data_IF_877704021739
#
_entry.id   IF_877704021739
#
_cell.length_a   1.000
_cell.length_b   1.000
_cell.length_c   1.000
_cell.angle_alpha   90.00
_cell.angle_beta   90.00
_cell.angle_gamma   90.00
#
_symmetry.space_group_name_H-M   'P 1'
#
loop_
_entity.id
_entity.type
_entity.pdbx_description
1 polymer ?
#
# COMPACT_ATOMS: atom_id res chain seq x y z
N UNK A 1 7.07 -0.40 26.08
CA UNK A 1 7.63 0.79 25.56
C UNK A 1 6.81 0.81 23.84
N UNK A 2 7.43 0.47 23.00
CA UNK A 2 7.35 0.42 21.88
C UNK A 2 5.87 -0.13 21.09
N UNK A 3 6.02 -1.50 21.69
CA UNK A 3 4.05 -2.19 21.67
C UNK A 3 2.70 -1.47 21.94
N UNK A 4 3.44 -0.80 23.27
CA UNK A 4 2.16 0.01 24.16
C UNK A 4 2.07 1.08 23.22
N UNK A 5 3.04 1.97 22.84
CA UNK A 5 2.76 3.21 21.90
C UNK A 5 1.99 3.35 21.10
N UNK A 6 2.33 1.93 19.77
CA UNK A 6 1.67 1.52 18.78
C UNK A 6 0.46 1.62 19.23
N UNK A 7 -0.12 0.35 20.47
CA UNK A 7 -1.33 -0.32 20.59
C UNK A 7 -2.24 1.39 20.69
N UNK A 8 -1.92 2.18 22.00
CA UNK A 8 -2.31 3.10 22.11
C UNK A 8 -2.82 3.85 20.77
N UNK A 9 -2.13 4.85 20.11
CA UNK A 9 -2.00 5.46 19.31
C UNK A 9 -2.99 5.08 18.06
N UNK A 10 -2.58 3.72 17.41
CA UNK A 10 -3.45 2.99 16.68
C UNK A 10 -4.99 2.76 16.82
N UNK A 11 -5.51 2.28 18.61
CA UNK A 11 -6.84 2.78 19.18
C UNK A 11 -7.55 3.97 18.70
N UNK A 12 -6.99 5.15 19.27
CA UNK A 12 -7.33 6.04 18.43
C UNK A 12 -7.70 6.59 17.06
N UNK A 13 -6.83 6.00 16.58
CA UNK A 13 -7.02 6.34 15.11
C UNK A 13 -7.66 5.52 13.55
N UNK A 14 -7.61 4.13 14.50
CA UNK A 14 -7.54 3.39 13.33
C UNK A 14 -9.45 2.35 14.06
N UNK A 15 -9.58 3.21 14.85
CA UNK A 15 -10.95 2.63 16.10
C UNK A 15 -11.53 1.07 15.43
N UNK A 16 -10.56 -0.23 16.07
CA UNK A 16 -10.59 -1.35 16.13
C UNK A 16 -12.01 -1.75 16.71
N UNK A 17 -12.60 -2.67 16.66
CA UNK A 17 -13.47 -2.96 16.87
C UNK A 17 -13.51 -3.89 18.14
N UNK A 18 -12.63 -4.37 18.63
CA UNK A 18 -11.95 -4.43 20.17
C UNK A 18 -10.47 -3.89 20.37
N UNK A 19 -10.23 -3.21 21.61
CA UNK A 19 -8.95 -2.58 22.39
C UNK A 19 -7.84 -3.42 21.22
N UNK A 20 -6.99 -2.53 21.04
CA UNK A 20 -5.81 -2.99 20.94
C UNK A 20 -4.75 -3.63 21.92
N UNK A 21 -4.38 -4.82 22.37
CA UNK A 21 -2.96 -4.55 23.47
C UNK A 21 -1.59 -4.92 22.70
N UNK A 22 -0.79 -4.91 23.49
CA UNK A 22 0.64 -4.92 22.99
C UNK A 22 0.97 -6.17 22.72
N UNK A 23 0.13 -7.54 23.29
CA UNK A 23 0.35 -8.95 22.74
C UNK A 23 -0.50 -9.21 21.77
N UNK A 24 -1.00 -8.45 20.63
CA UNK A 24 -1.47 -8.34 19.56
C UNK A 24 -0.51 -7.59 18.66
N UNK A 25 1.14 -7.37 18.59
CA UNK A 25 1.72 -7.28 17.98
C UNK A 25 2.89 -7.94 17.67
N UNK A 26 3.71 -8.15 16.51
CA UNK A 26 4.94 -8.36 16.08
C UNK A 26 5.20 -7.03 15.87
N UNK A 27 6.63 -6.40 15.86
CA UNK A 27 7.18 -5.16 15.54
C UNK A 27 8.09 -5.98 14.50
N UNK A 28 8.83 -5.24 13.92
CA UNK A 28 9.15 -5.80 12.53
C UNK A 28 10.16 -4.58 12.04
N UNK A 29 10.90 -4.90 11.38
CA UNK A 29 12.04 -4.21 10.34
C UNK A 29 11.44 -3.38 9.00
N UNK A 30 10.30 -2.87 9.20
CA UNK A 30 9.32 -2.26 8.31
C UNK A 30 8.45 -3.19 7.72
N UNK A 31 7.60 -2.66 6.85
CA UNK A 31 6.57 -3.52 6.26
C UNK A 31 7.07 -4.43 5.47
N UNK A 32 7.99 -4.80 4.72
CA UNK A 32 8.64 -5.53 3.94
C UNK A 32 8.93 -6.62 4.55
N UNK A 33 9.67 -6.48 5.94
CA UNK A 33 9.75 -7.73 7.14
C UNK A 33 8.65 -7.91 7.37
N UNK A 34 7.43 -7.28 7.67
CA UNK A 34 5.99 -7.72 8.22
C UNK A 34 5.39 -8.59 6.91
N UNK A 35 5.25 -8.57 5.57
CA UNK A 35 4.93 -9.44 4.18
C UNK A 35 5.14 -10.19 4.65
N UNK A 36 6.83 -10.73 4.28
CA UNK A 36 7.55 -11.52 4.72
C UNK A 36 7.64 -12.67 5.56
N UNK A 37 7.35 -12.54 6.95
CA UNK A 37 7.21 -12.65 8.31
C UNK A 37 6.01 -13.76 8.51
N UNK A 38 4.96 -12.84 7.57
CA UNK A 38 3.06 -13.50 8.06
C UNK A 38 3.87 -14.68 6.94
N UNK A 39 4.17 -14.70 5.99
CA UNK A 39 4.30 -15.29 4.69
C UNK A 39 4.57 -16.72 5.58
N UNK A 40 6.07 -16.55 5.83
CA UNK A 40 7.04 -17.74 6.08
C UNK A 40 5.88 -18.66 7.81
N UNK A 41 5.43 -17.39 8.14
CA UNK A 41 4.50 -18.36 9.27
C UNK A 41 3.53 -18.95 8.80
N UNK A 42 2.55 -18.77 7.74
CA UNK A 42 1.43 -18.82 7.42
C UNK A 42 1.12 -19.73 5.85
N UNK A 43 2.62 -20.10 5.36
CA UNK A 43 2.50 -20.71 3.88
C UNK A 43 3.47 -21.93 4.15
N UNK A 44 3.53 -22.87 3.25
CA UNK A 44 4.54 -23.38 3.04
C UNK A 44 5.16 -23.33 1.54
N UNK A 45 6.14 -24.10 1.44
CA UNK A 45 6.97 -24.07 0.08
C UNK A 45 6.41 -24.72 -0.73
N UNK A 46 5.47 -23.95 -1.99
CA UNK A 46 4.98 -24.29 -3.04
C UNK A 46 3.69 -24.01 -2.69
N UNK A 47 3.15 -23.35 -1.22
CA UNK A 47 1.60 -22.36 -1.47
C UNK A 47 1.69 -20.93 -2.46
N UNK A 48 0.38 -21.15 -2.74
CA UNK A 48 0.11 -19.35 -3.55
C UNK A 48 -0.44 -18.31 -2.66
N UNK A 49 -0.12 -17.00 -2.48
CA UNK A 49 -1.01 -15.42 -2.33
C UNK A 49 -1.80 -15.09 -3.70
N UNK A 50 -2.77 -14.67 -3.10
CA UNK A 50 -3.40 -13.75 -4.24
C UNK A 50 -2.82 -12.44 -4.36
N UNK A 51 -2.97 -11.55 -5.12
CA UNK A 51 -2.82 -10.42 -5.08
C UNK A 51 -3.76 -9.41 -6.42
N UNK A 52 -4.79 -8.73 -5.64
CA UNK A 52 -5.30 -8.27 -6.45
C UNK A 52 -4.06 -6.93 -7.38
N UNK A 53 -4.58 -7.28 -8.86
CA UNK A 53 -4.29 -6.30 -10.07
C UNK A 53 -4.95 -4.88 -9.97
N UNK A 54 -4.33 -4.09 -9.80
CA UNK A 54 -2.53 -3.99 -9.68
C UNK A 54 -1.89 -3.76 -8.31
N UNK A 55 -1.29 -4.12 -8.06
CA UNK A 55 -0.12 -4.31 -6.92
C UNK A 55 0.75 -3.89 -6.77
N UNK A 56 1.28 -3.69 -5.08
CA UNK A 56 2.65 -2.89 -4.74
C UNK A 56 3.84 -4.12 -5.17
N UNK A 57 4.64 -3.85 -6.27
CA UNK A 57 5.12 -4.40 -6.95
C UNK A 57 6.59 -4.98 -6.03
N UNK A 58 7.12 -4.64 -4.78
CA UNK A 58 7.84 -5.63 -4.06
C UNK A 58 6.97 -6.48 -2.81
N UNK A 59 5.67 -6.52 -3.27
CA UNK A 59 5.09 -7.67 -2.24
C UNK A 59 5.67 -9.27 -3.26
N UNK A 60 6.09 -9.15 -4.37
CA UNK A 60 6.51 -10.50 -5.15
C UNK A 60 7.76 -10.66 -4.30
N UNK A 61 8.89 -9.99 -4.41
CA UNK A 61 9.98 -10.34 -3.80
C UNK A 61 9.94 -10.64 -2.28
N UNK A 62 9.04 -9.45 -1.60
CA UNK A 62 8.76 -9.70 -0.23
C UNK A 62 8.59 -11.18 0.44
N UNK A 63 7.52 -11.83 -0.79
CA UNK A 63 6.54 -13.16 -0.49
C UNK A 63 7.96 -14.47 -0.91
N UNK A 64 8.76 -14.11 -1.66
CA UNK A 64 9.40 -15.19 -2.46
C UNK A 64 10.56 -15.75 -1.72
N UNK A 65 11.19 -14.13 -0.88
CA UNK A 65 12.47 -14.00 -0.33
C UNK A 65 13.19 -15.62 0.70
N UNK A 66 12.11 -15.95 1.02
CA UNK A 66 12.48 -17.41 2.52
C UNK A 66 11.84 -18.92 1.77
N UNK A 67 11.02 -18.55 1.22
CA UNK A 67 9.54 -19.59 1.09
C UNK A 67 10.00 -19.62 -0.44
N UNK A 68 10.51 -19.39 -1.11
CA UNK A 68 10.97 -19.72 -2.80
C UNK A 68 9.42 -20.19 -3.52
N UNK A 69 8.54 -19.24 -2.96
CA UNK A 69 7.33 -19.71 -4.16
C UNK A 69 7.21 -19.19 -5.41
N UNK A 70 6.72 -20.19 -6.09
CA UNK A 70 6.72 -19.75 -7.06
C UNK A 70 5.65 -18.72 -7.78
N UNK A 71 5.89 -17.67 -7.97
CA UNK A 71 5.51 -16.37 -8.57
C UNK A 71 3.99 -16.48 -9.49
N UNK A 72 3.06 -16.30 -9.31
CA UNK A 72 2.21 -16.77 -10.45
C UNK A 72 1.31 -15.78 -11.19
N UNK A 73 1.53 -15.19 -12.08
CA UNK A 73 0.55 -13.92 -12.95
C UNK A 73 -0.73 -14.27 -12.83
N UNK A 74 -0.97 -15.69 -12.75
CA UNK A 74 -2.37 -16.12 -12.84
C UNK A 74 -2.50 -17.53 -11.92
N UNK A 75 -2.66 -16.92 -10.46
CA UNK A 75 -2.80 -17.54 -9.62
C UNK A 75 -4.46 -17.67 -9.37
N UNK A 76 -5.30 -17.97 -9.66
CA UNK A 76 -7.02 -17.67 -9.63
C UNK A 76 -6.84 -19.20 -10.53
N UNK A 77 -6.68 -18.67 -11.82
CA UNK A 77 -6.98 -19.68 -12.56
C UNK A 77 -5.98 -21.25 -12.53
N UNK A 78 -5.33 -21.01 -12.39
CA UNK A 78 -4.09 -22.41 -11.43
C UNK A 78 -4.66 -23.04 -10.17
N UNK A 79 -5.04 -22.17 -9.48
CA UNK A 79 -5.31 -22.42 -7.81
C UNK A 79 -6.90 -23.42 -8.10
N UNK A 80 -7.26 -23.02 -9.11
CA UNK A 80 -9.15 -23.55 -9.26
C UNK A 80 -8.51 -24.92 -10.56
N UNK A 81 -7.33 -25.14 -10.90
CA UNK A 81 -6.97 -26.28 -11.92
C UNK A 81 -6.41 -27.51 -10.65
N UNK A 82 -6.24 -27.30 -9.29
CA UNK A 82 -6.34 -28.00 -8.82
C UNK A 82 -4.87 -28.84 -8.03
N UNK A 83 -3.90 -27.82 -8.58
CA UNK A 83 -2.66 -28.54 -7.56
C UNK A 83 -2.06 -27.25 -6.93
N UNK A 84 -2.56 -26.05 -6.37
CA UNK A 84 -1.65 -25.82 -5.54
C UNK A 84 -2.66 -25.14 -4.16
N UNK A 85 -2.17 -24.72 -3.12
CA UNK A 85 -2.49 -24.30 -2.43
C UNK A 85 -2.58 -22.92 -1.95
N UNK A 86 -3.58 -21.89 -1.89
CA UNK A 86 -3.84 -20.96 -1.37
C UNK A 86 -4.00 -20.30 -0.36
N UNK A 87 -2.70 -19.85 0.25
CA UNK A 87 -2.70 -19.71 2.05
C UNK A 87 -3.52 -18.17 2.21
N UNK A 88 -3.75 -17.26 0.90
CA UNK A 88 -4.08 -16.16 1.46
C UNK A 88 -4.21 -15.01 0.79
N UNK A 89 -4.87 -13.64 0.98
CA UNK A 89 -4.54 -12.48 -0.05
C UNK A 89 -4.26 -11.62 0.67
N UNK A 90 -3.16 -10.67 -0.14
CA UNK A 90 -2.36 -9.55 0.49
C UNK A 90 -3.43 -8.28 -0.03
N UNK A 91 -3.92 -7.25 0.67
CA UNK A 91 -4.66 -6.12 -0.16
C UNK A 91 -4.05 -5.10 0.36
N UNK A 92 -3.79 -4.36 0.10
CA UNK A 92 -3.01 -2.55 0.05
C UNK A 92 -4.16 -1.81 0.75
N UNK A 93 -4.35 -1.38 1.44
CA UNK A 93 -5.58 -0.62 1.80
C UNK A 93 -5.39 0.67 2.98
N UNK A 94 -4.99 1.89 2.11
CA UNK A 94 -5.41 2.28 0.77
C UNK A 94 -4.60 1.63 -0.23
N UNK A 95 -4.90 1.43 -1.42
CA UNK A 95 -4.42 0.97 -2.33
C UNK A 95 -3.22 1.51 -3.41
N UNK A 96 -1.81 0.94 -2.54
CA UNK A 96 -0.84 1.34 -3.83
C UNK A 96 -1.04 1.16 -5.55
N UNK A 97 -1.05 2.23 -5.73
CA UNK A 97 -0.71 3.12 -6.46
C UNK A 97 -2.07 4.08 -7.42
N UNK A 98 -3.90 3.31 -6.62
CA UNK A 98 -4.33 4.07 -7.48
C UNK A 98 -5.14 5.13 -6.45
N UNK A 99 -4.40 5.66 -4.83
CA UNK A 99 -4.49 6.23 -4.35
C UNK A 99 -6.16 6.68 -3.61
N UNK A 100 -6.77 5.09 -3.83
CA UNK A 100 -8.56 4.83 -3.28
C UNK A 100 -8.24 4.04 -2.21
N UNK A 101 -8.98 4.22 -1.55
CA UNK A 101 -9.15 3.06 0.06
C UNK A 101 -10.88 2.72 -0.85
N UNK A 102 -10.74 1.04 -0.25
CA UNK A 102 -11.80 -0.20 -0.58
C UNK A 102 -13.16 0.41 0.46
N UNK A 103 -14.14 0.12 -0.07
CA UNK A 103 -15.30 0.66 0.68
C UNK A 103 -15.70 -0.64 1.70
N UNK A 104 -16.10 -0.42 2.94
CA UNK A 104 -16.38 -0.98 3.84
C UNK A 104 -17.25 -1.99 3.32
N UNK A 105 -18.20 -2.38 2.19
CA UNK A 105 -18.83 -3.77 1.94
C UNK A 105 -17.87 -4.62 1.20
N UNK A 106 -16.58 -3.94 0.27
CA UNK A 106 -15.69 -4.92 -0.62
C UNK A 106 -14.72 -5.02 0.27
N UNK A 107 -14.27 -4.33 1.65
CA UNK A 107 -13.34 -5.06 2.66
C UNK A 107 -14.15 -6.11 3.56
N UNK A 108 -15.41 -6.49 3.64
CA UNK A 108 -16.31 -7.60 4.35
C UNK A 108 -16.40 -8.33 3.65
N UNK A 109 -16.73 -7.86 2.29
CA UNK A 109 -17.05 -9.83 1.56
C UNK A 109 -15.63 -10.20 1.42
N UNK A 110 -14.34 -9.46 0.81
CA UNK A 110 -13.04 -10.38 0.58
C UNK A 110 -12.90 -11.13 2.25
N UNK A 111 -13.03 -10.53 3.13
CA UNK A 111 -12.56 -11.45 4.60
C UNK A 111 -13.75 -12.31 4.42
N UNK A 112 -14.93 -12.34 4.31
CA UNK A 112 -15.91 -13.24 4.49
C UNK A 112 -15.54 -14.17 3.58
N UNK A 113 -15.22 -14.15 2.03
CA UNK A 113 -15.08 -15.21 1.41
C UNK A 113 -13.63 -15.83 1.30
N UNK A 114 -12.46 -15.11 2.23
CA UNK A 114 -11.41 -15.86 2.98
C UNK A 114 -11.72 -16.58 3.88
N UNK A 115 -12.24 -16.21 4.51
CA UNK A 115 -12.45 -16.79 6.01
C UNK A 115 -13.30 -18.21 5.72
N UNK A 116 -14.48 -18.59 4.67
CA UNK A 116 -15.41 -19.37 4.58
C UNK A 116 -14.21 -20.65 3.38
N UNK A 117 -13.34 -19.79 2.98
CA UNK A 117 -12.39 -20.58 2.19
C UNK A 117 -10.88 -21.63 2.64
N UNK A 118 -10.77 -21.41 4.50
CA UNK A 118 -10.08 -21.23 5.15
C UNK A 118 -8.64 -20.77 4.87
N UNK A 119 -8.31 -20.01 4.12
CA UNK A 119 -7.67 -19.26 3.79
C UNK A 119 -7.65 -17.24 5.19
N UNK A 120 -6.22 -16.90 4.78
CA UNK A 120 -5.60 -15.85 5.50
C UNK A 120 -6.01 -14.60 4.45
N UNK A 121 -6.64 -13.79 5.25
CA UNK A 121 -6.23 -11.89 4.98
C UNK A 121 -5.95 -11.02 5.37
N UNK A 122 -4.87 -10.63 4.36
CA UNK A 122 -3.71 -9.74 5.17
C UNK A 122 -3.93 -8.30 4.56
N UNK A 123 -4.68 -7.23 5.69
CA UNK A 123 -4.32 -5.88 4.82
C UNK A 123 -3.14 -5.41 5.24
N UNK A 124 -2.24 -4.47 4.64
CA UNK A 124 -1.41 -4.07 4.47
C UNK A 124 -2.63 -2.33 4.38
N UNK A 125 -1.90 -1.67 5.59
CA UNK A 125 -2.57 -0.39 6.18
C UNK A 125 -1.77 0.36 5.84
N UNK A 126 -0.55 0.26 5.10
CA UNK A 126 0.24 1.43 5.82
C UNK A 126 0.30 3.30 5.30
N UNK A 127 -0.99 2.67 4.41
CA UNK A 127 -1.27 4.51 4.32
C UNK A 127 -2.41 4.75 5.15
N UNK A 128 -2.93 3.90 6.14
CA UNK A 128 -4.06 4.60 7.21
C UNK A 128 -4.60 5.72 7.24
N UNK A 129 -3.29 6.20 7.68
CA UNK A 129 -3.59 7.68 7.78
C UNK A 129 -3.17 8.99 7.20
N UNK A 130 -3.28 8.52 5.94
CA UNK A 130 -3.07 9.29 5.08
C UNK A 130 -4.04 9.66 4.06
N UNK A 131 -5.20 9.22 4.20
CA UNK A 131 -6.44 9.55 3.71
C UNK A 131 -6.70 11.07 4.09
N UNK A 132 -7.01 11.62 2.59
CA UNK A 132 -7.51 12.90 2.56
C UNK A 132 -9.17 13.34 1.97
N UNK A 133 -9.29 14.49 1.98
CA UNK A 133 -10.60 15.43 1.19
C UNK A 133 -9.96 15.44 -0.40
N UNK A 134 -10.80 14.90 -1.42
CA UNK A 134 -10.54 15.35 -2.59
C UNK A 134 -11.28 16.72 -3.06
N UNK A 135 -11.35 17.43 -3.76
CA UNK A 135 -11.99 18.51 -4.10
C UNK A 135 -12.17 19.12 -5.41
N UNK A 136 -11.14 18.16 -6.33
CA UNK A 136 -11.30 18.03 -7.81
C UNK A 136 -11.87 17.50 -8.56
N UNK A 137 -11.84 15.96 -7.84
CA UNK A 137 -12.62 15.10 -8.75
C UNK A 137 -14.25 15.00 -8.29
N UNK A 138 -14.73 16.05 -8.45
CA UNK A 138 -15.92 16.63 -8.31
C UNK A 138 -17.27 15.74 -8.68
N UNK A 139 -17.60 15.27 -8.19
CA UNK A 139 -19.23 14.18 -8.43
C UNK A 139 -18.74 12.84 -8.22
N UNK A 140 -17.68 12.65 -7.99
CA UNK A 140 -17.56 11.08 -7.03
C UNK A 140 -17.19 11.47 -5.96
N UNK A 141 -17.73 10.06 -5.11
CA UNK A 141 -17.65 9.71 -3.70
C UNK A 141 -16.83 8.66 -3.32
N UNK A 142 -15.42 8.76 -2.92
CA UNK A 142 -14.30 8.00 -3.06
C UNK A 142 -14.90 7.05 -1.69
N UNK A 143 -14.96 6.36 -1.30
CA UNK A 143 -14.83 5.22 -0.21
C UNK A 143 -13.74 5.92 1.34
N UNK A 144 -14.56 6.45 2.10
CA UNK A 144 -13.82 6.67 3.49
C UNK A 144 -12.55 5.27 3.45
N UNK A 145 -11.24 5.95 4.24
CA UNK A 145 -10.33 4.93 4.67
C UNK A 145 -11.36 4.02 5.93
N UNK A 146 -11.08 2.46 5.78
CA UNK A 146 -11.81 1.95 6.73
C UNK A 146 -11.08 0.55 7.35
N UNK A 147 -10.34 0.84 8.49
CA UNK A 147 -9.31 -0.35 8.87
C UNK A 147 -10.23 -1.94 8.88
N UNK A 148 -9.42 -2.77 8.65
CA UNK A 148 -9.88 -4.22 8.71
C UNK A 148 -10.01 -4.31 10.38
N UNK A 149 -9.36 -3.92 11.26
CA UNK A 149 -9.58 -4.08 12.54
C UNK A 149 -10.81 -3.49 13.05
N UNK A 150 -11.59 -2.61 12.56
CA UNK A 150 -13.12 -1.92 12.85
C UNK A 150 -14.08 -3.02 12.32
N UNK A 151 -13.51 -3.91 11.36
CA UNK A 151 -14.72 -4.53 10.88
C UNK A 151 -14.92 -6.16 11.70
N UNK A 152 -16.43 -6.50 11.61
CA UNK A 152 -17.06 -7.27 12.59
C UNK A 152 -17.87 -7.76 11.44
N UNK A 153 -18.00 -9.58 11.85
CA UNK A 153 -19.13 -10.14 11.33
C UNK A 153 -19.38 -11.77 11.85
N UNK A 154 -20.51 -12.53 12.18
CA UNK A 154 -20.37 -13.78 12.89
C UNK A 154 -19.52 -14.68 11.64
N UNK A 155 -19.33 -14.33 10.13
CA UNK A 155 -19.09 -15.26 8.81
C UNK A 155 -17.41 -14.76 9.06
N UNK A 156 -16.69 -13.95 9.90
CA UNK A 156 -14.95 -13.75 9.64
C UNK A 156 -14.45 -15.09 10.61
N UNK A 157 -13.50 -15.36 10.44
CA UNK A 157 -12.26 -16.58 11.48
C UNK A 157 -11.09 -15.55 11.62
N UNK A 158 -11.68 -14.88 12.77
CA UNK A 158 -10.67 -13.58 13.69
C UNK A 158 -9.27 -13.91 12.85
N UNK A 159 -8.57 -14.93 13.87
CA UNK A 159 -6.90 -15.73 13.62
C UNK A 159 -6.42 -15.89 12.29
N UNK A 160 -7.57 -15.67 11.32
CA UNK A 160 -6.88 -15.26 9.61
C UNK A 160 -7.00 -14.53 9.37
N UNK A 161 -7.12 -13.36 10.52
CA UNK A 161 -7.59 -12.10 9.59
C UNK A 161 -6.33 -10.86 10.53
N UNK A 162 -5.53 -10.54 9.25
CA UNK A 162 -4.22 -9.70 10.09
C UNK A 162 -4.01 -8.21 9.17
N UNK A 163 -3.53 -7.57 9.83
CA UNK A 163 -3.07 -6.38 9.61
C UNK A 163 -1.51 -6.04 9.30
N UNK A 164 -0.98 -5.11 8.61
CA UNK A 164 0.19 -4.51 8.73
C UNK A 164 0.27 -3.20 8.64
N UNK A 165 1.16 -2.57 9.23
CA UNK A 165 1.06 -1.04 9.59
C UNK A 165 2.12 -0.50 9.57
N UNK A 166 2.94 0.65 9.25
CA UNK A 166 4.28 1.51 9.61
C UNK A 166 4.09 2.49 9.99
N UNK A 167 5.51 3.17 10.59
CA UNK A 167 5.75 4.53 10.36
C UNK A 167 6.28 5.44 9.24
N UNK A 168 6.37 3.98 7.87
CA UNK A 168 7.20 4.66 7.36
C UNK A 168 6.49 4.99 6.01
N UNK A 169 5.47 5.33 5.88
CA UNK A 169 4.25 6.63 4.50
C UNK A 169 3.50 7.23 5.50
N UNK A 170 2.60 7.02 6.43
CA UNK A 170 2.16 8.25 7.48
C UNK A 170 2.98 9.09 8.48
N UNK A 171 4.05 8.66 8.72
CA UNK A 171 5.09 9.92 8.99
C UNK A 171 6.13 10.06 8.54
N UNK A 172 6.93 9.32 6.98
CA UNK A 172 7.30 9.40 6.35
C UNK A 172 8.63 9.40 6.64
N UNK A 173 8.46 8.48 8.32
CA UNK A 173 9.52 8.23 8.86
C UNK A 173 10.48 6.46 8.74
N UNK A 174 10.58 6.13 7.08
CA UNK A 174 11.01 4.86 6.62
C UNK A 174 12.35 4.51 6.66
N UNK A 175 13.03 5.94 7.41
CA UNK A 175 14.57 5.11 8.14
C UNK A 175 14.14 4.55 9.28
N UNK A 176 13.49 5.09 10.45
CA UNK A 176 13.04 4.32 11.48
C UNK A 176 13.26 2.66 11.45
N UNK A 177 12.74 2.06 10.43
CA UNK A 177 12.25 0.62 10.17
C UNK A 177 11.28 0.01 11.04
N UNK A 178 10.12 1.37 11.52
CA UNK A 178 9.42 0.99 12.68
C UNK A 178 7.84 0.36 11.52
N UNK A 179 7.92 -1.47 11.56
CA UNK A 179 6.32 -1.87 11.16
C UNK A 179 5.57 -2.93 12.28
N UNK A 180 4.85 -3.13 11.95
CA UNK A 180 3.76 -4.06 12.82
C UNK A 180 2.97 -4.84 12.24
N UNK A 181 2.83 -5.95 12.88
CA UNK A 181 1.93 -7.45 12.13
C UNK A 181 0.87 -6.74 13.28
N UNK A 182 -0.39 -6.74 13.48
CA UNK A 182 -1.42 -6.92 14.27
C UNK A 182 -2.29 -7.95 14.00
N UNK A 183 -2.53 -8.48 15.13
CA UNK A 183 -3.42 -9.84 14.69
C UNK A 183 -3.95 -10.22 16.26
N UNK A 184 -5.11 -10.09 16.99
CA UNK A 184 -5.82 -9.82 17.67
C UNK A 184 -6.05 -11.05 18.24
N UNK A 185 -6.35 -12.33 17.13
CA UNK A 185 -6.83 -13.10 17.56
C UNK A 185 -5.93 -14.34 17.45
N UNK A 186 -4.73 -14.01 17.01
CA UNK A 186 -3.64 -15.74 16.70
C UNK A 186 -2.87 -15.35 17.66
N UNK A 187 -2.45 -15.74 18.57
CA UNK A 187 -1.54 -15.62 19.38
C UNK A 187 -0.82 -16.42 19.16
N UNK A 188 -0.52 -17.77 18.21
CA UNK A 188 -0.14 -18.90 17.63
C UNK A 188 0.99 -18.09 16.93
N UNK A 189 0.43 -17.51 16.18
CA UNK A 189 1.33 -16.33 14.94
C UNK A 189 2.50 -15.46 15.64
N UNK A 190 1.79 -15.21 16.81
CA UNK A 190 3.12 -14.36 17.34
C UNK A 190 3.97 -15.13 18.00
N UNK A 191 3.72 -16.01 18.69
CA UNK A 191 4.92 -17.30 19.20
C UNK A 191 5.72 -17.48 18.13
N UNK A 192 4.97 -18.15 16.57
CA UNK A 192 6.15 -18.66 15.44
C UNK A 192 6.56 -17.32 15.19
N UNK A 193 6.34 -15.70 15.21
CA UNK A 193 7.12 -15.33 14.57
C UNK A 193 8.33 -14.41 15.69
N UNK A 194 8.47 -15.11 16.79
CA UNK A 194 9.72 -14.53 17.74
C UNK A 194 10.70 -15.41 17.12
N UNK A 195 11.02 -16.14 16.60
CA UNK A 195 12.52 -16.83 16.40
C UNK A 195 12.95 -15.65 15.10
N UNK A 196 11.62 -15.24 13.94
CA UNK A 196 12.17 -14.45 12.73
C UNK A 196 12.23 -12.77 13.04
N UNK A 197 11.44 -12.54 14.39
CA UNK A 197 11.83 -11.24 14.81
C UNK A 197 12.77 -10.73 15.44
N UNK A 198 13.95 -11.82 15.69
CA UNK A 198 15.09 -11.98 16.69
C UNK A 198 15.83 -11.28 15.56
N UNK A 199 15.74 -11.71 14.44
CA UNK A 199 17.06 -11.28 13.30
C UNK A 199 16.57 -9.87 12.72
N UNK A 200 15.39 -9.66 13.06
CA UNK A 200 14.74 -8.39 12.23
C UNK A 200 14.00 -7.51 12.60
N UNK A 201 14.47 -7.84 14.17
CA UNK A 201 13.68 -6.42 14.61
C UNK A 201 14.18 -4.65 14.63
N UNK A 202 13.61 -3.76 14.65
CA UNK A 202 14.11 -2.65 14.54
C UNK A 202 15.39 -2.29 15.83
N UNK A 203 16.18 -1.51 15.72
CA UNK A 203 17.00 -1.20 16.66
C UNK A 203 16.11 -0.23 18.10
N UNK A 204 16.91 -0.47 19.10
CA UNK A 204 16.19 -0.06 20.19
C UNK A 204 16.18 1.21 20.38
N UNK A 205 17.33 2.20 19.41
CA UNK A 205 16.69 3.74 19.07
C UNK A 205 15.95 3.98 18.38
N UNK A 206 15.46 2.94 17.02
CA UNK A 206 14.78 3.64 16.59
C UNK A 206 13.24 3.31 17.48
N UNK A 207 13.16 2.49 17.64
CA UNK A 207 11.99 1.61 19.10
C UNK A 207 12.08 3.07 19.93
N UNK A 208 12.84 3.69 20.93
CA UNK A 208 12.49 4.71 21.76
C UNK A 208 11.84 6.01 20.91
N UNK A 209 12.47 6.55 19.59
CA UNK A 209 12.56 7.31 18.76
C UNK A 209 10.74 7.51 18.22
N UNK A 210 10.68 6.05 18.06
CA UNK A 210 9.06 6.24 17.35
C UNK A 210 8.18 5.82 18.56
N UNK A 211 8.50 5.26 19.98
CA UNK A 211 7.37 5.50 20.87
C UNK A 211 7.12 6.71 21.58
N UNK A 212 8.19 7.40 21.87
CA UNK A 212 8.35 8.88 21.98
C UNK A 212 7.44 9.98 20.83
N UNK A 213 7.45 9.92 19.57
CA UNK A 213 6.97 10.48 19.09
C UNK A 213 5.42 10.11 19.12
N UNK A 214 5.03 8.32 18.47
CA UNK A 214 3.55 7.62 19.25
C UNK A 214 3.29 8.67 20.71
N UNK A 215 3.56 8.44 21.84
CA UNK A 215 2.87 9.21 22.64
C UNK A 215 2.94 10.67 23.01
N UNK A 216 3.26 11.42 22.01
CA UNK A 216 2.87 12.86 22.05
C UNK A 216 1.66 12.37 21.33
N UNK A 217 0.99 12.50 21.90
CA UNK A 217 -0.46 12.61 20.87
C UNK A 217 -1.18 13.95 20.61
N UNK A 218 -0.47 14.64 21.37
CA UNK A 218 -0.86 16.43 20.75
C UNK A 218 -0.01 16.82 19.41
N UNK A 219 0.95 16.45 19.18
CA UNK A 219 1.76 16.35 18.11
C UNK A 219 1.94 15.44 17.18
N UNK A 220 1.61 13.90 17.27
CA UNK A 220 1.04 13.11 16.21
C UNK A 220 -0.40 13.23 15.70
N UNK A 221 -1.25 13.75 16.53
CA UNK A 221 -2.31 13.80 15.62
C UNK A 221 -2.62 15.56 14.99
N UNK A 222 -1.26 16.89 15.18
CA UNK A 222 -1.24 17.98 14.60
C UNK A 222 -0.42 17.78 12.75
N UNK A 223 0.47 16.29 12.92
CA UNK A 223 1.39 16.14 12.30
C UNK A 223 0.70 15.44 10.86
N UNK A 224 -0.30 14.52 11.42
CA UNK A 224 -1.36 13.89 10.68
C UNK A 224 -2.19 14.66 9.61
N UNK A 225 -2.97 15.66 10.62
CA UNK A 225 -3.73 16.35 10.06
C UNK A 225 -2.92 17.33 9.07
N UNK A 226 -2.01 17.86 9.36
CA UNK A 226 -1.22 19.06 8.49
C UNK A 226 -0.80 17.98 7.12
N UNK A 227 -0.15 16.32 7.29
CA UNK A 227 -0.26 15.58 6.18
C UNK A 227 -1.09 15.64 5.26
N UNK A 228 -2.61 15.47 5.68
CA UNK A 228 -3.33 15.14 5.23
C UNK A 228 -3.91 16.44 4.16
N UNK A 229 -3.42 17.83 5.18
CA UNK A 229 -3.87 19.17 3.94
C UNK A 229 -2.96 19.54 2.69
N UNK A 230 -1.81 18.45 3.24
CA UNK A 230 -0.73 18.87 2.22
C UNK A 230 -0.60 18.09 1.34
N UNK A 231 -1.59 16.95 1.35
CA UNK A 231 -1.18 15.73 0.25
C UNK A 231 -2.55 15.81 -0.31
N UNK A 232 -3.42 16.44 0.00
CA UNK A 232 -4.57 16.97 -0.77
C UNK A 232 -4.50 18.25 -1.51
N UNK A 233 -3.83 19.07 -1.03
CA UNK A 233 -3.34 20.22 -1.82
C UNK A 233 -1.81 20.04 -3.24
N UNK A 234 -1.10 18.68 -3.08
CA UNK A 234 -0.74 18.13 -4.22
C UNK A 234 -1.18 17.43 -4.87
N UNK A 235 -2.01 16.63 -4.64
CA UNK A 235 -3.31 16.09 -5.23
C UNK A 235 -3.69 17.51 -6.42
N UNK A 236 -4.63 18.34 -5.67
CA UNK A 236 -4.91 19.13 -6.68
C UNK A 236 -4.04 19.82 -7.32
N UNK A 237 -2.97 19.91 -6.96
CA UNK A 237 -1.81 20.73 -8.60
C UNK A 237 -1.41 19.60 -9.18
N UNK A 238 -1.49 18.77 -8.92
CA UNK A 238 -1.05 17.55 -10.26
C UNK A 238 -2.20 16.75 -10.98
N UNK A 239 -3.21 17.33 -10.21
CA UNK A 239 -4.53 16.66 -10.84
C UNK A 239 -5.15 17.62 -12.28
N UNK A 240 -5.09 18.98 -11.63
CA UNK A 240 -4.89 19.93 -12.47
C UNK A 240 -4.52 20.17 -13.46
N UNK A 241 -3.02 20.13 -13.47
CA UNK A 241 -1.95 19.99 -14.28
C UNK A 241 -2.41 18.73 -15.43
N UNK A 242 -2.53 17.77 -14.80
CA UNK A 242 -2.90 16.85 -16.08
C UNK A 242 -4.33 16.94 -16.81
N UNK A 243 -5.06 17.95 -16.53
CA UNK A 243 -6.28 17.84 -17.03
C UNK A 243 -5.96 19.38 -17.90
N UNK A 244 -5.06 20.25 -17.27
CA UNK A 244 -4.71 21.21 -18.00
C UNK A 244 -3.86 20.20 -20.13
N UNK A 245 -3.09 19.47 -19.45
CA UNK A 245 -2.26 18.69 -20.29
C UNK A 245 -3.15 17.76 -21.46
N UNK A 246 -4.45 17.68 -21.05
CA UNK A 246 -5.29 16.39 -21.21
C UNK A 246 -4.75 15.27 -21.11
N UNK A 247 -4.20 14.91 -19.75
CA UNK A 247 -3.54 13.70 -19.34
C UNK A 247 -4.71 12.82 -18.94
N UNK A 248 -5.23 11.61 -19.36
CA UNK A 248 -5.77 10.91 -18.44
C UNK A 248 -5.28 10.60 -17.48
N UNK A 249 -6.29 10.25 -16.23
CA UNK A 249 -6.04 9.54 -14.71
C UNK A 249 -7.13 9.28 -14.28
N UNK A 250 -6.76 8.03 -13.05
CA UNK A 250 -7.50 7.64 -12.24
C UNK A 250 -7.93 8.60 -11.36
N UNK A 251 -9.05 9.15 -11.71
CA UNK A 251 -9.91 10.40 -10.57
C UNK A 251 -10.78 9.53 -9.58
N UNK A 252 -10.97 10.01 -8.49
CA UNK A 252 -11.03 9.69 -7.23
C UNK A 252 -10.36 9.24 -6.08
N UNK A 253 -8.65 9.51 -6.31
CA UNK A 253 -8.18 9.36 -4.90
C UNK A 253 -8.71 10.18 -4.35
N UNK A 254 -8.46 9.05 -2.96
CA UNK A 254 -8.32 10.04 -1.68
C UNK A 254 -7.58 9.78 -0.07
N UNK A 255 -6.61 9.15 -0.71
CA UNK A 255 -5.58 8.43 0.02
C UNK A 255 -4.14 8.42 -0.70
N UNK A 256 -3.23 8.09 0.33
CA UNK A 256 -1.36 8.14 -0.19
C UNK A 256 -1.41 9.20 -1.05
N UNK A 257 -0.63 9.14 -2.01
CA UNK A 257 0.37 9.93 -2.24
C UNK A 257 0.46 10.03 -4.11
N UNK A 258 -0.21 9.05 -4.71
CA UNK A 258 -0.26 8.56 -5.97
C UNK A 258 -0.97 9.43 -6.89
N UNK A 259 -0.87 9.60 -8.14
CA UNK A 259 -1.38 9.94 -9.22
C UNK A 259 -1.29 8.80 -10.25
N UNK A 260 -2.22 8.17 -10.97
CA UNK A 260 -1.93 6.97 -11.65
C UNK A 260 -2.37 7.72 -12.91
N UNK A 261 -1.64 7.96 -14.02
CA UNK A 261 -1.94 8.77 -15.16
C UNK A 261 -1.12 7.77 -16.29
N UNK A 262 -2.25 8.07 -17.60
CA UNK A 262 -1.96 7.62 -18.98
C UNK A 262 -0.96 8.52 -19.80
N UNK A 263 0.54 8.75 -19.59
CA UNK A 263 1.48 9.40 -19.94
C UNK A 263 1.75 8.73 -21.35
N UNK A 264 1.27 7.22 -21.51
CA UNK A 264 1.48 6.88 -23.04
C UNK A 264 0.55 7.61 -23.98
N UNK A 265 -0.60 7.33 -23.64
CA UNK A 265 -1.66 7.89 -25.04
C UNK A 265 -1.46 9.78 -24.46
N UNK A 266 -1.17 9.68 -24.09
CA UNK A 266 -0.49 11.98 -23.82
C UNK A 266 0.22 11.68 -25.02
N UNK A 267 1.70 11.12 -24.95
CA UNK A 267 2.56 11.24 -25.68
C UNK A 267 2.23 11.15 -26.97
N UNK A 268 1.44 10.24 -27.17
CA UNK A 268 1.33 9.57 -28.61
C UNK A 268 0.54 10.38 -29.51
N UNK A 269 -0.27 11.50 -29.38
CA UNK A 269 -1.07 12.34 -29.33
C UNK A 269 -0.36 13.71 -30.27
N UNK A 270 0.75 13.74 -29.50
CA UNK A 270 1.70 14.55 -29.97
C UNK A 270 3.03 13.97 -30.68
N UNK A 271 3.20 12.99 -30.77
CA UNK A 271 4.75 12.37 -31.21
C UNK A 271 4.22 11.32 -32.51
N UNK A 272 4.54 11.34 -33.58
CA UNK A 272 3.67 10.69 -35.05
C UNK A 272 4.70 9.76 -35.70
N UNK A 273 5.85 9.37 -34.15
CA UNK A 273 6.41 7.89 -34.50
C UNK A 273 5.41 6.55 -34.06
N UNK A 274 5.86 5.74 -34.82
CA UNK A 274 5.14 4.44 -34.48
C UNK A 274 6.08 3.57 -33.65
N UNK A 275 6.08 3.37 -32.43
CA UNK A 275 6.53 2.43 -31.57
C UNK A 275 5.31 1.55 -30.62
N UNK A 276 5.75 0.37 -31.10
CA UNK A 276 4.96 -0.80 -30.82
C UNK A 276 4.39 -0.94 -28.86
N UNK A 277 3.43 -1.14 -28.57
CA UNK A 277 3.05 -0.62 -26.99
C UNK A 277 3.67 -2.10 -27.08
N UNK A 278 4.29 -2.80 -26.65
CA UNK A 278 4.94 -3.65 -25.84
C UNK A 278 6.60 -2.93 -25.78
N UNK A 279 7.04 -1.69 -26.27
CA UNK A 279 8.08 -1.18 -25.76
C UNK A 279 7.93 0.54 -25.39
N UNK A 280 6.28 0.70 -25.42
CA UNK A 280 6.05 1.76 -25.11
C UNK A 280 7.02 2.19 -23.55
N UNK A 281 6.47 1.52 -22.83
CA UNK A 281 6.84 1.87 -21.33
C UNK A 281 8.20 1.86 -21.24
N UNK A 282 9.00 0.96 -21.84
CA UNK A 282 10.50 1.15 -21.38
C UNK A 282 11.16 2.15 -22.02
N UNK A 283 10.48 2.75 -23.44
CA UNK A 283 11.27 3.46 -24.27
C UNK A 283 10.56 4.95 -23.52
N UNK A 284 9.44 5.26 -22.78
CA UNK A 284 8.69 6.24 -22.11
C UNK A 284 10.05 6.79 -20.95
N UNK A 285 10.05 5.86 -20.14
CA UNK A 285 10.79 5.52 -18.88
C UNK A 285 12.36 6.32 -19.40
N UNK A 286 12.66 5.45 -20.19
CA UNK A 286 13.92 6.08 -21.17
C UNK A 286 14.16 7.86 -20.70
N UNK A 287 13.07 7.79 -21.79
CA UNK A 287 13.35 9.20 -22.20
C UNK A 287 12.36 10.63 -21.20
N UNK A 288 11.84 10.07 -20.11
CA UNK A 288 11.65 10.62 -18.52
C UNK A 288 12.82 10.59 -17.63
N UNK A 289 13.80 9.46 -17.79
CA UNK A 289 14.98 9.38 -17.16
C UNK A 289 16.41 10.99 -17.44
N UNK A 290 15.99 10.52 -18.92
CA UNK A 290 16.93 11.63 -20.49
C UNK A 290 16.74 12.87 -19.58
N UNK A 291 15.03 13.15 -19.48
CA UNK A 291 14.28 14.94 -18.61
C UNK A 291 14.91 14.65 -17.45
N UNK A 292 15.45 14.47 -16.24
CA UNK A 292 15.90 14.04 -14.80
C UNK A 292 14.31 14.04 -14.56
N UNK A 293 13.35 13.07 -14.97
CA UNK A 293 12.32 12.61 -14.34
C UNK A 293 11.97 11.32 -14.29
N UNK A 294 11.65 11.12 -12.75
CA UNK A 294 11.64 9.53 -12.58
C UNK A 294 9.84 9.36 -12.22
N UNK A 295 9.60 8.57 -12.63
CA UNK A 295 8.17 8.19 -12.76
C UNK A 295 8.14 6.34 -12.77
N UNK A 296 7.30 5.93 -11.84
CA UNK A 296 7.03 4.16 -12.16
C UNK A 296 6.16 3.43 -13.07
N UNK A 297 6.58 2.97 -14.05
CA UNK A 297 5.58 2.46 -14.93
C UNK A 297 4.76 1.64 -14.15
N UNK A 298 3.71 1.32 -15.06
CA UNK A 298 2.90 0.32 -14.93
C UNK A 298 2.97 -0.98 -14.53
N UNK A 299 3.98 -1.37 -16.02
CA UNK A 299 4.77 -2.53 -15.92
C UNK A 299 5.22 -3.18 -14.69
N UNK A 300 5.78 -2.37 -13.96
CA UNK A 300 6.28 -2.92 -12.53
C UNK A 300 5.33 -3.16 -11.75
N UNK A 301 3.90 -3.01 -11.75
CA UNK A 301 2.99 -3.14 -11.15
C UNK A 301 1.96 -3.98 -11.41
N UNK A 302 2.26 -4.98 -12.70
CA UNK A 302 1.45 -5.33 -13.33
C UNK A 302 0.37 -5.43 -13.90
N UNK A 303 0.33 -3.75 -14.49
CA UNK A 303 -0.76 -3.42 -14.73
C UNK A 303 -0.81 -4.17 -16.22
N UNK A 304 -2.31 -3.70 -16.76
CA UNK A 304 -2.76 -5.01 -18.23
C UNK A 304 -2.41 -3.65 -19.21
N UNK A 305 -2.73 -2.57 -18.63
CA UNK A 305 -2.45 -1.25 -19.63
C UNK A 305 -1.44 -0.73 -19.91
N UNK A 306 -0.90 -0.45 -21.27
CA UNK A 306 0.53 -0.18 -21.66
C UNK A 306 0.24 1.88 -21.41
N UNK A 307 1.44 2.49 -20.93
CA UNK A 307 1.64 3.79 -21.01
C UNK A 307 0.84 4.15 -20.02
N UNK A 308 0.71 3.59 -19.05
CA UNK A 308 0.29 4.02 -17.56
C UNK A 308 1.40 4.38 -16.62
N UNK A 309 1.30 5.00 -15.81
CA UNK A 309 2.40 5.30 -14.74
C UNK A 309 1.97 5.99 -13.63
N UNK A 310 2.82 5.70 -12.53
CA UNK A 310 2.71 6.22 -11.51
C UNK A 310 3.74 7.51 -10.86
N UNK A 311 3.05 8.53 -10.75
CA UNK A 311 3.26 10.38 -10.41
C UNK A 311 3.08 10.13 -8.63
N UNK A 312 4.58 10.24 -8.39
CA UNK A 312 4.51 10.60 -6.73
C UNK A 312 4.41 12.02 -6.36
N UNK A 313 3.59 12.47 -5.78
CA UNK A 313 3.41 14.09 -5.36
C UNK A 313 3.70 14.67 -4.02
N UNK A 314 4.22 13.47 -3.38
CA UNK A 314 4.80 13.94 -1.86
C UNK A 314 6.22 14.72 -1.98
N UNK A 315 6.35 15.31 -2.94
CA UNK A 315 7.55 15.94 -3.06
C UNK A 315 7.44 17.75 -2.66
N UNK A 316 8.87 17.81 -2.55
CA UNK A 316 8.65 19.68 -2.85
C UNK A 316 7.82 20.08 -3.54
N UNK A 317 7.14 21.35 -3.31
CA UNK A 317 6.27 21.73 -4.15
C UNK A 317 6.98 22.02 -5.64
N UNK A 318 8.56 22.95 -5.63
CA UNK A 318 9.02 23.30 -6.25
C UNK A 318 9.98 22.11 -7.34
N UNK A 319 9.97 20.76 -6.49
CA UNK A 319 10.48 19.75 -6.96
C UNK A 319 9.32 19.20 -8.28
N UNK A 320 8.72 19.32 -7.79
CA UNK A 320 7.21 18.38 -7.87
C UNK A 320 6.96 19.58 -9.45
N UNK A 321 6.59 20.36 -9.57
CA UNK A 321 6.26 21.51 -10.46
C UNK A 321 7.38 21.31 -11.54
N UNK A 322 8.63 21.07 -10.87
CA UNK A 322 9.97 21.47 -12.44
C UNK A 322 9.63 20.33 -12.81
N UNK A 323 9.24 18.51 -12.13
CA UNK A 323 8.93 17.42 -12.24
C UNK A 323 7.64 17.56 -13.29
N UNK A 324 6.92 18.06 -13.51
CA UNK A 324 5.34 18.26 -13.92
C UNK A 324 5.89 19.00 -15.14
N UNK A 325 6.65 20.34 -15.22
CA UNK A 325 6.96 20.64 -16.43
C UNK A 325 7.69 20.00 -17.36
N UNK A 326 9.01 19.43 -16.65
CA UNK A 326 9.28 18.54 -17.68
C UNK A 326 8.77 17.30 -18.37
N UNK A 327 7.80 16.65 -18.04
CA UNK A 327 6.93 15.70 -18.66
C UNK A 327 6.01 16.47 -19.49
N UNK A 328 5.70 17.69 -19.26
CA UNK A 328 4.78 18.42 -20.24
C UNK A 328 5.21 18.96 -21.55
N UNK A 329 7.58 19.09 -21.67
CA UNK A 329 7.55 19.38 -22.48
C UNK A 329 7.62 17.89 -23.81
N UNK A 330 7.42 16.70 -23.38
CA UNK A 330 7.64 15.70 -24.03
C UNK A 330 6.25 15.11 -24.95
N UNK A 331 5.19 16.25 -24.20
CA UNK A 331 3.41 16.27 -25.34
C UNK A 331 4.07 16.66 -26.21
#
# INVERSE_FOLDING_TARGET
MIKTAVATFLNRHLQPSSPLEPAHFTITNGCSSAVEHIAWAIANPGDAFLLGRPYYNTFVPDLVLRTGFNYYKRAFEKAAMGCQRVAGLIVSNPNNRLGRCYSRASLLNLMTFFSENDMYFISDEIYALSAWENEVDRGLEPAPFTSCLSLTSTDLTPDRIHTIWSMSKDFGANGLRIGAIISQSNPSLHKALVAVALYSSPSSASNHIAANILEDEKWSDMFIQTNRSRLADRYGLVARWANTHGITYTAGANAAFFLWADLGSAWKRHNSGTIKDEDLDDFLMKLFLEHKVYVSSGKEFGSESVGWFRIVFSQDESQLLTGLERVSLLH
#
